data_IF_344340185840
#
_entry.id   IF_344340185840
#
_cell.length_a   1.000
_cell.length_b   1.000
_cell.length_c   1.000
_cell.angle_alpha   90.00
_cell.angle_beta   90.00
_cell.angle_gamma   90.00
#
_symmetry.space_group_name_H-M   'P 1'
#
loop_
_entity.id
_entity.type
_entity.pdbx_description
1 polymer ?
#
# COMPACT_ATOMS: atom_id res chain seq x y z
N UNK A 1 8.60 -50.32 8.97
CA UNK A 1 8.39 -49.13 8.18
C UNK A 1 7.61 -48.21 9.51
N UNK A 2 7.06 -48.14 10.06
CA UNK A 2 5.47 -47.40 10.62
C UNK A 2 5.50 -46.28 10.91
N UNK A 3 6.63 -45.69 11.67
CA UNK A 3 7.42 -44.59 12.58
C UNK A 3 7.65 -43.28 11.43
N UNK A 4 8.21 -43.51 9.82
CA UNK A 4 8.16 -42.94 9.03
C UNK A 4 7.04 -42.26 8.14
N UNK A 5 5.98 -42.73 8.47
CA UNK A 5 4.50 -42.31 7.67
C UNK A 5 3.94 -41.60 8.79
N UNK A 6 3.95 -41.86 10.30
CA UNK A 6 3.69 -40.98 10.80
C UNK A 6 4.07 -39.73 11.49
N UNK A 7 5.72 -39.49 11.27
CA UNK A 7 6.62 -38.03 11.28
C UNK A 7 6.16 -37.17 9.58
N UNK A 8 5.31 -37.94 8.68
CA UNK A 8 5.51 -37.30 7.71
C UNK A 8 3.85 -36.52 8.03
N UNK A 9 2.93 -37.39 8.52
CA UNK A 9 1.90 -37.01 8.96
C UNK A 9 1.37 -35.95 10.02
N UNK A 10 2.42 -35.41 11.04
CA UNK A 10 2.63 -34.62 11.84
C UNK A 10 2.96 -33.79 11.09
N UNK A 11 3.90 -33.21 10.47
CA UNK A 11 4.37 -32.27 9.00
C UNK A 11 3.37 -31.74 8.35
N UNK A 12 2.58 -32.31 8.44
CA UNK A 12 1.66 -32.04 6.67
C UNK A 12 0.18 -31.12 7.99
N UNK A 13 0.04 -32.03 9.03
CA UNK A 13 -0.81 -30.85 9.82
C UNK A 13 -0.11 -29.22 10.62
N UNK A 14 1.34 -29.53 10.76
CA UNK A 14 1.59 -28.63 11.07
C UNK A 14 1.97 -27.74 10.37
N UNK A 15 2.11 -27.51 8.86
CA UNK A 15 2.20 -26.94 7.96
C UNK A 15 0.16 -26.05 7.64
N UNK A 16 -0.41 -26.79 8.34
CA UNK A 16 -2.01 -26.25 8.06
C UNK A 16 -2.28 -25.14 8.59
N UNK A 17 -1.75 -25.20 10.34
CA UNK A 17 -2.13 -24.51 11.38
C UNK A 17 -1.37 -23.22 11.04
N UNK A 18 -0.45 -23.23 10.39
CA UNK A 18 0.51 -21.91 9.71
C UNK A 18 -0.13 -20.99 8.78
N UNK A 19 -0.85 -21.87 8.15
CA UNK A 19 -1.33 -21.19 6.25
C UNK A 19 -2.44 -20.43 6.80
N UNK A 20 -3.30 -20.99 7.80
CA UNK A 20 -4.80 -20.34 8.35
C UNK A 20 -4.23 -18.80 9.23
N UNK A 21 -3.62 -18.82 10.07
CA UNK A 21 -2.95 -17.73 10.96
C UNK A 21 -2.79 -16.23 10.28
N UNK A 22 -2.29 -16.79 8.86
CA UNK A 22 -2.06 -15.23 7.87
C UNK A 22 -3.36 -14.95 6.98
N UNK A 23 -4.55 -15.41 7.26
CA UNK A 23 -5.57 -14.78 7.09
C UNK A 23 -6.44 -14.05 7.60
N UNK A 24 -6.45 -14.13 9.11
CA UNK A 24 -6.53 -13.32 10.07
C UNK A 24 -5.93 -11.80 9.95
N UNK A 25 -5.11 -11.25 9.56
CA UNK A 25 -4.66 -9.67 9.70
C UNK A 25 -5.83 -9.16 9.01
N UNK A 26 -6.60 -8.60 9.76
CA UNK A 26 -7.82 -7.64 9.47
C UNK A 26 -7.14 -6.23 8.95
N UNK A 27 -6.95 -5.88 8.04
CA UNK A 27 -6.70 -4.64 7.36
C UNK A 27 -7.79 -3.70 8.28
N UNK A 28 -6.96 -2.90 9.39
CA UNK A 28 -8.19 -1.90 10.06
C UNK A 28 -8.58 -1.07 8.59
N UNK A 29 -9.78 -0.71 8.95
CA UNK A 29 -10.78 0.32 7.68
C UNK A 29 -10.34 1.47 8.19
N UNK A 30 -9.57 1.39 6.82
CA UNK A 30 -8.90 2.92 6.60
C UNK A 30 -9.83 3.94 5.96
N UNK A 31 -9.72 5.13 7.39
CA UNK A 31 -10.81 5.60 6.71
C UNK A 31 -10.20 7.09 6.84
N UNK A 32 -10.09 7.50 5.03
CA UNK A 32 -8.89 8.27 4.23
C UNK A 32 -9.07 9.71 4.93
N UNK A 33 -8.02 10.21 5.82
CA UNK A 33 -8.06 11.25 6.21
C UNK A 33 -7.33 12.03 5.16
N UNK A 34 -8.19 13.08 4.42
CA UNK A 34 -7.41 14.26 3.51
C UNK A 34 -6.30 14.65 3.92
N UNK A 35 -6.16 15.21 4.80
CA UNK A 35 -4.78 15.99 5.01
C UNK A 35 -3.28 15.46 4.60
N UNK A 36 -2.94 14.29 4.95
CA UNK A 36 -1.85 13.95 3.84
C UNK A 36 -1.76 14.31 2.22
N UNK A 37 -3.48 14.15 2.05
CA UNK A 37 -3.14 14.23 0.52
C UNK A 37 -3.20 15.75 0.06
N UNK A 38 -3.81 15.82 1.08
CA UNK A 38 -3.74 18.43 0.82
C UNK A 38 -2.30 18.75 1.20
N UNK A 39 -1.59 18.35 2.25
CA UNK A 39 -0.53 18.33 2.43
C UNK A 39 1.26 17.68 1.47
N UNK A 40 0.76 16.97 0.91
CA UNK A 40 1.68 16.40 -0.14
C UNK A 40 1.14 17.16 -1.56
N UNK A 41 0.09 17.37 -1.91
CA UNK A 41 -0.21 18.21 -2.92
C UNK A 41 0.39 19.91 -2.94
N UNK A 42 0.03 20.31 -1.43
CA UNK A 42 1.01 21.72 -1.32
C UNK A 42 2.25 21.67 -1.27
N UNK A 43 3.21 20.58 -1.07
CA UNK A 43 4.86 20.72 -1.10
C UNK A 43 5.34 21.31 -1.99
N UNK A 44 6.42 21.65 -1.61
CA UNK A 44 7.30 22.28 -3.03
C UNK A 44 7.45 20.76 -3.61
N UNK A 45 7.54 20.99 -5.27
CA UNK A 45 7.52 19.78 -6.27
C UNK A 45 8.23 20.62 -7.36
N UNK A 46 8.35 20.19 -8.50
CA UNK A 46 8.47 20.31 -9.85
C UNK A 46 7.37 21.39 -10.31
N UNK A 47 7.87 22.48 -11.12
CA UNK A 47 7.06 23.52 -11.30
C UNK A 47 6.63 22.54 -12.68
N UNK A 48 6.87 21.82 -13.64
CA UNK A 48 6.09 21.25 -14.46
C UNK A 48 4.83 20.27 -13.83
N UNK A 49 5.05 19.53 -12.60
CA UNK A 49 4.04 18.94 -12.32
C UNK A 49 3.30 19.84 -11.14
N UNK A 50 3.75 20.89 -11.02
CA UNK A 50 2.19 21.81 -10.54
C UNK A 50 1.40 22.32 -11.63
N UNK A 51 1.86 22.68 -13.24
CA UNK A 51 0.89 22.62 -14.24
C UNK A 51 0.07 21.50 -14.32
N UNK A 52 0.58 20.52 -14.29
CA UNK A 52 -0.16 19.29 -14.74
C UNK A 52 -1.21 19.35 -13.38
N UNK A 53 -1.18 19.48 -12.35
CA UNK A 53 -2.47 19.50 -11.34
C UNK A 53 -3.53 19.47 -12.07
N UNK A 54 -3.55 20.94 -12.85
CA UNK A 54 -5.05 21.46 -13.34
C UNK A 54 -6.29 20.29 -14.18
N UNK A 55 -5.05 19.72 -14.61
CA UNK A 55 -5.64 18.80 -15.77
C UNK A 55 -5.68 16.95 -15.08
N UNK A 56 -4.56 17.24 -14.35
CA UNK A 56 -4.34 15.54 -13.34
C UNK A 56 -5.77 15.59 -12.50
N UNK A 57 -5.91 16.30 -11.41
CA UNK A 57 -6.63 16.34 -10.34
C UNK A 57 -6.05 15.42 -9.35
N UNK A 58 -5.06 15.95 -8.82
CA UNK A 58 -4.29 14.77 -8.25
C UNK A 58 -5.30 14.66 -6.55
N UNK A 59 -5.63 15.75 -6.02
CA UNK A 59 -7.04 15.53 -4.96
C UNK A 59 -7.84 14.25 -4.81
N UNK A 60 -8.39 14.39 -6.38
CA UNK A 60 -9.62 13.77 -6.23
C UNK A 60 -9.05 12.34 -6.36
N UNK A 61 -8.27 12.36 -7.31
CA UNK A 61 -7.56 11.01 -7.37
C UNK A 61 -7.65 9.91 -6.80
N UNK A 62 -5.96 10.75 -6.02
CA UNK A 62 -5.73 10.14 -4.86
C UNK A 62 -6.77 9.97 -3.42
N UNK A 63 -7.54 10.64 -3.63
CA UNK A 63 -9.31 10.34 -2.53
C UNK A 63 -9.52 9.23 -2.95
N UNK A 64 -10.01 9.04 -4.50
CA UNK A 64 -10.15 8.29 -4.85
C UNK A 64 -10.08 6.69 -4.87
N UNK A 65 -8.11 6.85 -4.93
CA UNK A 65 -7.33 5.62 -4.56
C UNK A 65 -7.35 5.17 -3.28
N UNK A 66 -7.51 6.15 -2.43
CA UNK A 66 -8.11 5.94 -0.90
C UNK A 66 -6.04 5.91 -0.48
N UNK A 67 -5.52 6.68 -1.09
CA UNK A 67 -4.03 6.49 -0.74
C UNK A 67 -3.72 6.88 0.97
N UNK A 68 -3.16 6.24 1.40
CA UNK A 68 -2.93 6.47 3.11
C UNK A 68 -1.78 6.26 3.94
N UNK A 69 -1.21 6.55 4.80
CA UNK A 69 0.18 6.51 6.10
C UNK A 69 -0.21 4.83 5.93
N UNK A 70 1.49 4.92 5.93
CA UNK A 70 1.82 3.09 5.84
C UNK A 70 1.27 2.05 4.74
N UNK A 71 0.64 2.64 3.96
CA UNK A 71 0.27 1.96 2.36
C UNK A 71 1.59 1.42 1.83
N UNK A 72 1.31 0.33 1.17
CA UNK A 72 2.68 -0.27 0.51
C UNK A 72 2.01 0.16 -0.66
N UNK A 73 2.11 0.98 -1.88
CA UNK A 73 1.70 1.08 -2.94
C UNK A 73 3.04 0.96 -4.30
N UNK A 74 2.45 0.54 -5.80
CA UNK A 74 2.98 -0.07 -6.69
C UNK A 74 2.34 1.23 -7.47
N UNK A 75 3.42 1.81 -7.92
CA UNK A 75 3.35 2.97 -9.58
C UNK A 75 3.31 2.55 -10.83
N UNK A 76 2.93 1.42 -11.28
CA UNK A 76 3.15 0.45 -12.35
C UNK A 76 4.38 1.01 -13.41
N UNK A 77 3.39 2.06 -13.66
CA UNK A 77 3.60 3.42 -14.81
C UNK A 77 4.18 4.80 -14.38
N UNK A 78 5.31 4.72 -13.85
CA UNK A 78 5.32 6.25 -13.18
C UNK A 78 5.83 7.34 -14.09
N UNK A 79 6.25 7.15 -14.84
CA UNK A 79 6.76 8.04 -16.07
C UNK A 79 7.68 8.70 -15.64
N UNK A 80 7.47 10.06 -15.41
CA UNK A 80 9.09 10.80 -14.64
C UNK A 80 8.43 11.18 -13.28
N UNK A 81 7.41 10.43 -12.46
CA UNK A 81 7.39 9.92 -10.99
C UNK A 81 6.44 11.29 -10.64
N UNK A 82 5.44 11.70 -11.33
CA UNK A 82 4.61 12.32 -10.94
C UNK A 82 3.82 11.97 -9.51
N UNK A 83 2.97 10.83 -9.64
CA UNK A 83 2.08 10.07 -8.74
C UNK A 83 3.18 9.74 -7.64
N UNK A 84 4.12 8.83 -7.70
CA UNK A 84 4.97 8.42 -7.18
C UNK A 84 5.37 9.64 -6.00
N UNK A 85 5.79 10.14 -6.43
CA UNK A 85 6.33 11.54 -5.47
C UNK A 85 5.09 11.57 -4.20
N UNK A 86 3.83 11.97 -4.90
CA UNK A 86 2.76 12.34 -4.05
C UNK A 86 2.47 11.46 -3.05
N UNK A 87 2.10 10.04 -3.91
CA UNK A 87 2.13 8.73 -3.11
C UNK A 87 2.99 8.62 -1.88
N UNK A 88 4.37 8.77 -1.85
CA UNK A 88 5.73 8.44 -1.35
C UNK A 88 5.51 9.92 -0.31
N UNK A 89 5.21 10.76 -0.20
CA UNK A 89 5.02 11.49 0.91
C UNK A 89 3.35 11.55 1.56
N UNK A 90 2.07 10.79 1.16
CA UNK A 90 1.40 10.66 1.82
C UNK A 90 1.32 8.99 2.86
N UNK A 91 2.02 8.37 2.20
CA UNK A 91 2.57 7.01 2.75
C UNK A 91 3.24 6.93 3.91
N UNK A 92 4.53 7.62 3.42
CA UNK A 92 5.76 8.18 4.75
C UNK A 92 6.57 6.51 4.81
N UNK A 93 7.68 7.11 5.91
CA UNK A 93 8.46 5.75 5.47
C UNK A 93 8.24 4.50 6.21
N UNK A 94 7.07 4.05 6.45
CA UNK A 94 6.58 2.81 7.08
C UNK A 94 6.18 2.62 6.09
N UNK A 95 5.60 2.57 4.91
CA UNK A 95 5.47 2.05 3.74
C UNK A 95 5.08 3.33 2.81
#
# INVERSE_FOLDING_TARGET
>A
MDNMRAVAYICVLAQCFAFSAALAQSNPIHNPSHIPIDAAIASERMPADRVEDAWRKPREVLTFLEVAPGQHVLDFYAGPGYYSELISRIVGPTG
#
